data_IF_963374921294
#
_entry.id   IF_963374921294
#
_cell.length_a   1.000
_cell.length_b   1.000
_cell.length_c   1.000
_cell.angle_alpha   90.00
_cell.angle_beta   90.00
_cell.angle_gamma   90.00
#
_symmetry.space_group_name_H-M   'P 1'
#
loop_
_entity.id
_entity.type
_entity.pdbx_description
1 polymer ?
#
# COMPACT_ATOMS: atom_id res chain seq x y z
N UNK A 1 -30.35 -16.57 18.77
CA UNK A 1 -29.95 -16.40 17.77
C UNK A 1 -28.80 -15.65 16.71
N UNK A 2 -28.44 -14.23 18.03
CA UNK A 2 -27.32 -13.54 17.48
C UNK A 2 -26.06 -13.19 17.40
N UNK A 3 -26.03 -14.30 18.32
CA UNK A 3 -24.19 -14.62 18.73
C UNK A 3 -23.87 -15.36 17.19
N UNK A 4 -24.30 -16.18 16.46
CA UNK A 4 -23.89 -16.84 15.22
C UNK A 4 -23.58 -15.96 14.24
N UNK A 5 -24.44 -15.23 14.13
CA UNK A 5 -24.25 -14.23 12.97
C UNK A 5 -22.87 -13.57 12.83
N UNK A 6 -23.00 -13.00 13.70
CA UNK A 6 -21.78 -12.07 14.01
C UNK A 6 -20.07 -12.88 13.90
N UNK A 7 -20.80 -14.01 13.70
CA UNK A 7 -19.06 -15.28 13.83
C UNK A 7 -18.58 -15.01 12.36
N UNK A 8 -19.61 -14.77 11.37
CA UNK A 8 -19.44 -15.14 9.94
C UNK A 8 -18.60 -13.40 9.22
N UNK A 9 -19.17 -12.72 10.10
CA UNK A 9 -18.51 -11.34 9.77
C UNK A 9 -16.79 -11.32 10.14
N UNK A 10 -16.50 -12.05 11.31
CA UNK A 10 -15.36 -11.70 12.13
C UNK A 10 -14.73 -12.47 11.11
N UNK A 11 -15.42 -13.63 10.79
CA UNK A 11 -14.15 -14.85 9.88
C UNK A 11 -13.63 -14.15 8.63
N UNK A 12 -14.27 -12.93 8.15
CA UNK A 12 -14.63 -12.60 6.53
C UNK A 12 -13.07 -11.22 7.18
N UNK A 13 -13.21 -11.01 8.33
CA UNK A 13 -11.97 -9.88 8.53
C UNK A 13 -11.05 -10.37 8.81
N UNK A 14 -11.23 -11.64 9.57
CA UNK A 14 -9.55 -12.59 10.35
C UNK A 14 -8.79 -12.95 8.78
N UNK A 15 -9.89 -13.32 7.88
CA UNK A 15 -9.18 -14.39 6.45
C UNK A 15 -8.44 -13.36 5.74
N UNK A 16 -9.01 -11.56 5.67
CA UNK A 16 -9.09 -10.61 4.98
C UNK A 16 -7.66 -10.01 6.02
N UNK A 17 -7.44 -10.58 6.90
CA UNK A 17 -5.99 -10.26 7.83
C UNK A 17 -4.89 -10.74 7.74
N UNK A 18 -5.34 -12.13 7.64
CA UNK A 18 -4.14 -12.98 7.46
C UNK A 18 -3.49 -12.90 6.02
N UNK A 19 -4.26 -12.72 4.94
CA UNK A 19 -4.24 -12.02 3.43
C UNK A 19 -2.85 -10.92 3.29
N UNK A 20 -3.72 -9.84 3.98
CA UNK A 20 -3.15 -8.54 4.09
C UNK A 20 -1.37 -9.04 5.15
N UNK A 21 -1.54 -9.86 5.81
CA UNK A 21 -0.03 -10.00 6.67
C UNK A 21 0.89 -10.58 5.77
N UNK A 22 0.20 -11.64 4.51
CA UNK A 22 1.16 -12.58 3.93
C UNK A 22 2.25 -11.42 2.45
N UNK A 23 0.34 -10.69 1.93
CA UNK A 23 1.11 -9.80 1.20
C UNK A 23 2.25 -8.81 1.38
N UNK A 24 1.76 -8.40 2.51
CA UNK A 24 2.54 -7.02 3.01
C UNK A 24 4.28 -8.39 3.53
N UNK A 25 3.90 -9.45 3.50
CA UNK A 25 5.64 -10.07 3.65
C UNK A 25 6.59 -9.67 3.19
N UNK A 26 5.82 -10.26 1.77
CA UNK A 26 7.12 -9.53 0.54
C UNK A 26 7.46 -8.22 0.50
N UNK A 27 6.37 -7.31 1.03
CA UNK A 27 6.94 -5.92 0.58
C UNK A 27 8.19 -5.94 2.44
N UNK A 28 7.63 -5.85 3.35
CA UNK A 28 8.49 -6.42 4.37
C UNK A 28 9.85 -6.71 4.41
N UNK A 29 9.89 -8.02 3.97
CA UNK A 29 11.07 -8.70 4.08
C UNK A 29 11.79 -8.53 2.94
N UNK A 30 11.75 -8.32 1.45
CA UNK A 30 12.37 -7.46 0.43
C UNK A 30 13.81 -6.30 0.74
N UNK A 31 13.26 -6.00 1.43
CA UNK A 31 14.85 -4.94 1.49
C UNK A 31 15.99 -5.43 2.68
N UNK A 32 15.37 -6.63 3.57
CA UNK A 32 16.45 -7.37 4.33
C UNK A 32 17.01 -8.36 3.68
N UNK A 33 16.21 -9.08 2.86
CA UNK A 33 17.24 -10.16 2.08
C UNK A 33 17.27 -9.88 0.89
N UNK A 34 17.60 -8.51 0.41
CA UNK A 34 17.82 -8.01 -0.27
C UNK A 34 19.39 -8.34 -0.79
N UNK A 35 19.92 -7.93 0.57
CA UNK A 35 21.39 -7.38 0.67
C UNK A 35 22.03 -8.91 0.84
N UNK A 36 22.01 -9.94 1.76
CA UNK A 36 22.39 -11.38 1.90
C UNK A 36 22.28 -11.89 0.04
N UNK A 37 21.14 -11.93 -0.57
CA UNK A 37 21.18 -12.46 -1.60
C UNK A 37 21.92 -11.79 -2.77
N UNK A 38 21.85 -10.42 -2.79
CA UNK A 38 23.02 -9.37 -3.67
C UNK A 38 24.06 -10.07 -3.59
N UNK A 39 24.83 -10.61 -2.63
CA UNK A 39 26.12 -10.59 -2.19
C UNK A 39 26.45 -11.55 -2.25
N UNK A 40 25.54 -12.94 -2.08
CA UNK A 40 25.44 -14.41 -2.20
C UNK A 40 25.68 -15.12 -3.79
N UNK A 41 24.50 -14.46 -4.34
CA UNK A 41 24.05 -14.78 -6.17
C UNK A 41 25.61 -13.88 -6.71
N UNK A 42 26.07 -12.39 -6.37
CA UNK A 42 26.90 -11.89 -7.31
C UNK A 42 26.37 -11.07 -8.08
N UNK A 43 24.63 -11.24 -7.98
CA UNK A 43 23.84 -9.76 -8.55
C UNK A 43 23.92 -8.25 -8.55
N UNK A 44 23.70 -7.32 -9.13
CA UNK A 44 23.69 -5.90 -9.20
C UNK A 44 22.59 -5.58 -8.16
N UNK A 45 22.69 -4.52 -7.82
CA UNK A 45 21.92 -4.00 -7.03
C UNK A 45 20.04 -3.99 -7.93
N UNK A 46 20.35 -3.48 -8.86
CA UNK A 46 19.52 -2.96 -9.87
C UNK A 46 18.18 -4.17 -10.22
N UNK A 47 19.89 -5.28 -10.51
CA UNK A 47 19.12 -6.80 -10.88
C UNK A 47 18.04 -7.42 -9.99
N UNK A 48 18.65 -7.27 -8.70
CA UNK A 48 17.68 -7.46 -7.66
C UNK A 48 16.69 -6.98 -7.53
N UNK A 49 16.50 -5.75 -7.40
CA UNK A 49 15.47 -5.04 -6.91
C UNK A 49 14.55 -5.02 -8.47
N UNK A 50 14.76 -5.26 -9.50
CA UNK A 50 13.84 -5.20 -10.77
C UNK A 50 13.06 -6.48 -10.37
N UNK A 51 13.53 -7.83 -9.90
CA UNK A 51 12.37 -8.95 -9.51
C UNK A 51 11.57 -8.38 -8.76
N UNK A 52 11.68 -6.92 -7.60
CA UNK A 52 10.73 -6.35 -6.47
C UNK A 52 9.83 -5.97 -7.69
N UNK A 53 10.56 -4.73 -8.80
CA UNK A 53 9.53 -4.22 -9.96
C UNK A 53 8.53 -4.72 -10.64
N UNK A 54 8.98 -5.97 -11.14
CA UNK A 54 8.25 -6.86 -11.59
C UNK A 54 7.04 -7.80 -10.36
N UNK A 55 7.52 -7.99 -8.92
CA UNK A 55 6.32 -8.47 -8.30
C UNK A 55 5.16 -7.35 -8.31
N UNK A 56 6.03 -6.23 -8.40
CA UNK A 56 4.75 -4.79 -8.33
C UNK A 56 3.89 -4.92 -9.51
N UNK A 57 4.25 -5.08 -10.68
CA UNK A 57 3.88 -4.70 -11.72
C UNK A 57 2.86 -5.71 -12.31
N UNK A 58 3.09 -6.99 -11.79
CA UNK A 58 2.31 -8.20 -11.73
C UNK A 58 1.25 -8.18 -11.01
N UNK A 59 1.65 -7.55 -9.56
CA UNK A 59 0.60 -7.15 -8.40
C UNK A 59 -0.50 -6.69 -9.24
N UNK A 60 -0.27 -5.53 -10.02
CA UNK A 60 -1.29 -4.37 -10.51
C UNK A 60 -1.97 -5.06 -11.80
N UNK A 61 -1.39 -6.08 -12.37
CA UNK A 61 -2.25 -6.43 -13.52
C UNK A 61 -2.62 -7.86 -12.95
N UNK A 62 -2.55 -8.40 -12.05
CA UNK A 62 -3.50 -8.98 -11.24
C UNK A 62 -4.48 -8.87 -10.67
N UNK A 63 -4.10 -7.47 -9.77
CA UNK A 63 -5.60 -7.09 -9.49
C UNK A 63 -6.44 -6.40 -10.04
N UNK A 64 -6.04 -6.25 -11.17
CA UNK A 64 -7.43 -5.63 -11.89
C UNK A 64 -8.24 -6.99 -12.45
N UNK A 65 -7.65 -7.37 -12.99
CA UNK A 65 -7.81 -8.31 -13.29
C UNK A 65 -8.60 -10.33 -12.43
N UNK A 66 -8.38 -9.80 -11.27
CA UNK A 66 -8.87 -10.54 -9.73
C UNK A 66 -10.33 -10.44 -9.95
N UNK A 67 -10.46 -8.92 -10.19
CA UNK A 67 -11.81 -8.62 -9.61
C UNK A 67 -12.49 -9.82 -10.58
N UNK A 68 -12.40 -9.79 -11.61
CA UNK A 68 -13.68 -10.81 -12.71
C UNK A 68 -13.48 -11.92 -12.13
N UNK A 69 -12.62 -12.60 -11.60
CA UNK A 69 -11.90 -14.20 -11.21
C UNK A 69 -13.48 -14.17 -9.97
N UNK A 70 -13.00 -12.99 -8.78
CA UNK A 70 -13.68 -13.07 -7.83
C UNK A 70 -15.75 -13.19 -8.10
N UNK A 71 -15.81 -12.51 -8.63
CA UNK A 71 -17.56 -12.26 -9.51
C UNK A 71 -17.81 -13.87 -9.84
N UNK A 72 -16.65 -14.27 -10.43
CA UNK A 72 -17.27 -15.97 -11.19
C UNK A 72 -16.80 -16.93 -10.44
N UNK A 73 -16.13 -17.04 -9.33
CA UNK A 73 -15.65 -18.02 -8.76
C UNK A 73 -15.88 -17.88 -7.07
N UNK A 74 -16.06 -16.79 -6.41
CA UNK A 74 -15.74 -16.88 -5.07
C UNK A 74 -14.69 -16.39 -4.76
N UNK A 75 -14.65 -16.16 -3.47
CA UNK A 75 -13.77 -15.61 -2.69
C UNK A 75 -12.44 -16.94 -2.23
N UNK A 76 -13.04 -17.41 -1.76
CA UNK A 76 -12.74 -19.25 -1.66
C UNK A 76 -11.23 -19.57 -1.91
N UNK A 77 -11.53 -19.60 -3.42
CA UNK A 77 -10.60 -20.66 -4.53
C UNK A 77 -9.79 -19.45 -4.67
N UNK A 78 -10.07 -17.80 -4.87
CA UNK A 78 -9.43 -17.22 -5.31
C UNK A 78 -8.31 -17.29 -3.55
N UNK A 79 -8.59 -17.45 -2.74
CA UNK A 79 -7.54 -16.99 -1.53
C UNK A 79 -6.58 -18.65 -1.40
N UNK A 80 -7.03 -20.34 -2.07
CA UNK A 80 -6.21 -20.96 -2.32
C UNK A 80 -5.82 -21.09 -3.31
N UNK A 81 -5.75 -20.13 -4.63
CA UNK A 81 -4.82 -20.02 -5.38
C UNK A 81 -3.61 -19.18 -5.40
N UNK A 82 -3.91 -17.96 -4.14
CA UNK A 82 -3.05 -17.13 -3.78
C UNK A 82 -2.14 -17.55 -2.70
N UNK A 83 -2.76 -19.13 -1.83
CA UNK A 83 -2.05 -19.94 -1.11
C UNK A 83 -1.05 -20.42 -1.67
N UNK A 84 -1.09 -21.24 -2.80
CA UNK A 84 -0.21 -21.69 -3.67
C UNK A 84 0.60 -20.87 -4.49
N UNK A 85 0.17 -19.82 -5.50
CA UNK A 85 1.00 -19.23 -5.74
C UNK A 85 2.40 -17.88 -5.45
N UNK A 86 1.75 -17.66 -3.73
CA UNK A 86 2.47 -16.77 -2.96
C UNK A 86 3.52 -17.60 -2.11
N UNK A 87 3.09 -19.22 -1.95
CA UNK A 87 4.15 -20.24 -1.07
C UNK A 87 4.95 -20.52 -1.70
N UNK A 88 4.49 -20.49 -3.28
CA UNK A 88 5.38 -20.88 -4.23
C UNK A 88 6.61 -19.39 -4.83
N UNK A 89 6.47 -18.74 -4.44
CA UNK A 89 7.22 -17.44 -4.93
C UNK A 89 8.13 -17.31 -4.23
N UNK A 90 8.20 -17.33 -3.03
CA UNK A 90 9.42 -17.63 -1.52
C UNK A 90 9.51 -19.05 -2.27
N UNK A 91 9.29 -19.95 -2.10
CA UNK A 91 9.80 -21.29 -2.16
C UNK A 91 11.04 -21.34 -3.12
N UNK A 92 9.88 -21.05 -4.52
CA UNK A 92 11.25 -21.42 -6.07
C UNK A 92 11.92 -20.51 -5.86
N UNK A 93 11.86 -19.27 -5.62
CA UNK A 93 12.55 -18.43 -4.96
C UNK A 93 14.09 -18.84 -4.64
N UNK A 94 13.52 -19.12 -3.49
CA UNK A 94 14.93 -20.03 -2.62
C UNK A 94 15.56 -21.26 -3.03
N UNK A 95 15.28 -21.29 -4.55
CA UNK A 95 16.07 -22.66 -4.98
C UNK A 95 16.65 -21.64 -6.18
N UNK A 96 16.26 -20.70 -6.50
CA UNK A 96 16.85 -20.31 -7.92
C UNK A 96 18.46 -20.05 -7.85
N UNK A 97 18.47 -20.58 -9.42
CA UNK A 97 20.11 -20.07 -9.35
C UNK A 97 20.99 -19.14 -10.11
N UNK A 98 19.63 -18.65 -11.23
CA UNK A 98 19.85 -17.48 -12.36
C UNK A 98 18.35 -16.19 -12.19
N UNK A 99 18.73 -14.95 -12.84
CA UNK A 99 17.73 -14.45 -12.96
C UNK A 99 16.50 -14.62 -13.33
N UNK A 100 16.38 -15.28 -14.57
CA UNK A 100 15.36 -15.34 -15.31
C UNK A 100 14.09 -15.98 -14.09
N UNK A 101 15.29 -17.22 -13.79
CA UNK A 101 14.39 -18.28 -12.64
C UNK A 101 13.53 -17.30 -11.40
N UNK A 102 14.23 -16.37 -10.90
CA UNK A 102 14.23 -15.46 -9.75
C UNK A 102 13.16 -14.40 -10.33
N UNK A 103 13.06 -13.98 -11.47
CA UNK A 103 12.00 -12.79 -11.75
C UNK A 103 10.86 -13.72 -12.56
N UNK A 104 10.71 -14.81 -12.90
CA UNK A 104 9.45 -16.00 -12.63
C UNK A 104 9.16 -16.10 -11.28
N UNK A 105 9.85 -16.66 -10.19
CA UNK A 105 9.34 -16.84 -9.26
C UNK A 105 8.60 -15.54 -8.60
N UNK A 106 9.50 -14.83 -7.86
CA UNK A 106 9.49 -13.47 -6.91
C UNK A 106 8.82 -12.36 -7.92
N UNK A 107 9.14 -12.17 -9.21
CA UNK A 107 8.32 -11.30 -10.12
C UNK A 107 7.10 -11.72 -10.29
N UNK A 108 6.74 -12.72 -11.24
CA UNK A 108 5.72 -13.02 -11.88
C UNK A 108 4.66 -13.67 -10.71
N UNK A 109 5.18 -14.97 -10.14
CA UNK A 109 4.40 -16.04 -9.20
C UNK A 109 3.63 -15.03 -8.03
N UNK A 110 4.61 -14.60 -7.25
CA UNK A 110 4.40 -13.56 -5.90
C UNK A 110 3.78 -12.50 -6.24
N UNK A 111 4.11 -11.89 -7.55
CA UNK A 111 3.42 -10.24 -7.88
C UNK A 111 1.85 -10.53 -7.94
N UNK A 112 1.56 -12.02 -8.56
CA UNK A 112 -0.18 -12.04 -9.08
C UNK A 112 -0.73 -12.39 -7.68
N UNK A 113 0.31 -13.62 -6.95
CA UNK A 113 -0.68 -14.00 -5.73
C UNK A 113 -1.14 -12.49 -4.66
N UNK A 114 0.36 -11.41 -4.86
CA UNK A 114 -0.22 -10.34 -3.86
C UNK A 114 -1.43 -9.35 -4.32
N UNK A 115 -1.47 -9.42 -5.76
CA UNK A 115 -2.43 -8.67 -6.37
C UNK A 115 -3.82 -9.23 -6.40
N UNK A 116 -3.91 -10.74 -6.35
CA UNK A 116 -5.51 -11.55 -6.07
C UNK A 116 -5.17 -11.34 -4.39
N UNK A 117 -4.87 -11.03 -3.53
CA UNK A 117 -4.83 -11.39 -1.84
C UNK A 117 -5.46 -9.81 -1.45
N UNK A 118 -4.83 -8.54 -2.47
CA UNK A 118 -5.38 -7.50 -2.13
C UNK A 118 -6.66 -7.10 -2.06
N UNK A 119 -6.89 -7.57 -3.52
CA UNK A 119 -8.49 -7.26 -4.52
C UNK A 119 -9.34 -8.23 -3.65
N UNK A 120 -8.95 -9.50 -3.46
CA UNK A 120 -10.22 -10.66 -2.42
C UNK A 120 -10.51 -10.07 -0.98
N UNK A 121 -9.50 -9.07 -0.56
CA UNK A 121 -9.71 -8.99 1.06
C UNK A 121 -10.58 -7.75 1.23
N UNK A 122 -10.08 -6.57 0.37
CA UNK A 122 -10.98 -5.74 -0.05
C UNK A 122 -12.20 -5.32 0.12
N UNK A 123 -12.55 -6.16 -1.33
CA UNK A 123 -13.73 -6.43 -1.86
C UNK A 123 -14.41 -7.80 -0.51
N UNK A 124 -14.15 -8.48 -0.27
CA UNK A 124 -15.12 -9.64 0.95
C UNK A 124 -15.41 -8.50 2.03
N UNK A 125 -14.03 -7.68 2.37
CA UNK A 125 -14.67 -6.68 3.78
C UNK A 125 -16.02 -5.63 3.13
N UNK A 126 -15.81 -5.25 2.34
CA UNK A 126 -17.28 -4.03 1.18
C UNK A 126 -18.65 -5.23 1.05
N UNK A 127 -18.23 -6.59 0.85
CA UNK A 127 -19.43 -7.10 0.88
C UNK A 127 -20.19 -7.30 2.01
N UNK A 128 -19.30 -7.46 2.84
CA UNK A 128 -20.13 -8.02 4.64
C UNK A 128 -19.88 -7.10 5.60
N UNK A 129 -20.02 -5.39 5.20
CA UNK A 129 -19.63 -4.54 5.92
C UNK A 129 -20.22 -3.06 5.20
N UNK A 130 -20.81 -2.36 5.63
CA UNK A 130 -21.38 -1.11 4.87
C UNK A 130 -21.57 -0.19 5.85
N UNK A 131 -21.43 1.39 5.44
CA UNK A 131 -21.66 2.63 6.20
C UNK A 131 -20.62 2.75 7.15
N UNK A 132 -21.22 2.82 8.43
CA UNK A 132 -19.93 3.01 9.47
C UNK A 132 -19.21 2.05 9.78
N UNK A 133 -19.29 0.98 9.52
CA UNK A 133 -18.89 -0.39 10.26
C UNK A 133 -17.61 -0.87 9.46
N UNK A 134 -17.85 -0.25 7.76
CA UNK A 134 -16.66 -0.54 6.78
C UNK A 134 -15.29 0.09 7.14
N UNK A 135 -15.57 1.03 7.39
CA UNK A 135 -13.52 1.56 7.75
C UNK A 135 -12.81 1.17 8.72
N UNK A 136 -14.30 1.06 9.71
CA UNK A 136 -13.75 0.15 11.26
C UNK A 136 -12.97 -1.12 11.08
N UNK A 137 -13.66 -2.14 10.28
CA UNK A 137 -13.45 -3.59 9.90
C UNK A 137 -12.49 -3.68 8.44
N UNK A 138 -12.28 -2.74 7.55
CA UNK A 138 -11.31 -2.67 6.53
C UNK A 138 -10.32 -2.39 7.63
N UNK A 139 -9.88 -1.15 8.13
CA UNK A 139 -9.14 -0.43 9.43
C UNK A 139 -8.63 -2.20 10.32
N UNK A 140 -9.30 -2.72 10.79
CA UNK A 140 -8.68 -4.29 11.70
C UNK A 140 -8.40 -5.04 10.41
N UNK A 141 -8.68 -5.62 9.59
CA UNK A 141 -8.04 -6.36 8.71
C UNK A 141 -6.59 -5.40 8.14
N UNK A 142 -6.04 -4.30 7.46
CA UNK A 142 -5.07 -3.92 7.57
C UNK A 142 -4.18 -3.52 8.24
N UNK A 143 -4.59 -4.29 9.41
CA UNK A 143 -3.22 -3.86 10.63
C UNK A 143 -2.53 -5.24 10.14
N UNK A 144 -3.06 -6.17 9.60
CA UNK A 144 -2.00 -7.22 9.09
C UNK A 144 -0.70 -6.79 8.24
N UNK A 145 -0.98 -5.41 7.53
CA UNK A 145 0.04 -4.54 6.89
C UNK A 145 1.36 -3.99 8.24
N UNK A 146 1.17 -3.31 8.73
CA UNK A 146 2.15 -3.18 9.74
C UNK A 146 2.46 -3.93 10.56
N UNK A 147 1.50 -5.37 11.31
CA UNK A 147 2.25 -6.39 11.52
C UNK A 147 3.35 -7.15 10.74
N UNK A 148 2.94 -7.32 9.65
CA UNK A 148 3.82 -7.95 8.46
C UNK A 148 5.13 -7.41 9.06
N UNK A 149 5.25 -6.14 8.62
CA UNK A 149 6.21 -5.52 8.66
C UNK A 149 7.25 -5.64 10.30
N UNK A 150 6.65 -5.74 11.59
CA UNK A 150 7.75 -6.44 12.49
C UNK A 150 7.58 -7.28 12.55
N UNK A 151 6.43 -8.40 12.56
CA UNK A 151 6.68 -10.11 12.99
C UNK A 151 7.66 -10.53 11.91
N UNK A 152 7.14 -10.40 10.53
CA UNK A 152 8.02 -11.21 8.98
C UNK A 152 9.85 -10.28 9.30
N UNK A 153 9.61 -9.25 9.23
CA UNK A 153 10.93 -8.66 9.54
C UNK A 153 11.93 -8.91 10.60
N UNK A 154 11.46 -9.10 12.10
CA UNK A 154 12.20 -9.98 12.82
C UNK A 154 12.30 -11.48 12.79
N UNK A 155 11.32 -11.94 12.18
CA UNK A 155 11.26 -13.24 11.83
C UNK A 155 12.82 -13.42 10.45
N UNK A 156 13.49 -12.93 10.02
CA UNK A 156 14.01 -12.40 8.94
C UNK A 156 15.23 -12.59 9.43
N UNK A 157 15.39 -11.55 10.33
CA UNK A 157 16.41 -10.52 11.24
C UNK A 157 17.03 -11.84 11.92
N UNK A 158 16.27 -12.82 12.57
CA UNK A 158 16.97 -13.84 13.78
C UNK A 158 16.88 -15.16 12.33
N UNK A 159 16.81 -15.25 11.44
CA UNK A 159 17.29 -16.67 10.55
C UNK A 159 17.90 -15.84 10.10
N UNK A 160 18.88 -14.56 9.67
CA UNK A 160 19.97 -14.36 9.22
C UNK A 160 20.67 -14.00 10.53
N UNK A 161 20.69 -13.86 11.52
CA UNK A 161 21.66 -13.47 12.15
C UNK A 161 22.65 -14.75 12.86
N UNK A 162 24.04 -14.74 12.59
CA UNK A 162 24.89 -15.43 12.58
C UNK A 162 25.38 -16.33 11.83
N UNK A 163 24.44 -16.35 10.55
CA UNK A 163 24.36 -17.60 9.18
C UNK A 163 25.41 -16.40 8.78
N UNK A 164 26.27 -17.50 8.09
CA UNK A 164 27.04 -17.08 6.28
C UNK A 164 26.44 -17.53 4.91
N UNK A 165 26.45 -16.87 4.17
CA UNK A 165 26.36 -17.10 2.27
C UNK A 165 24.58 -17.40 2.26
N UNK A 166 24.21 -18.56 2.43
CA UNK A 166 22.63 -18.42 1.29
C UNK A 166 21.52 -18.91 2.71
N UNK A 167 21.83 -18.19 4.00
CA UNK A 167 20.88 -18.32 5.22
C UNK A 167 19.17 -17.63 4.34
N UNK A 168 20.01 -16.77 3.66
CA UNK A 168 17.97 -16.45 2.95
C UNK A 168 17.84 -16.95 2.37
N UNK A 169 18.33 -18.21 2.07
CA UNK A 169 17.12 -19.53 1.25
C UNK A 169 16.67 -20.13 2.06
N UNK A 170 16.86 -20.50 3.38
CA UNK A 170 16.23 -21.37 4.58
C UNK A 170 15.23 -20.03 5.12
N UNK A 171 15.51 -19.07 4.88
CA UNK A 171 14.47 -17.86 5.62
C UNK A 171 13.13 -17.61 4.35
N UNK A 172 13.74 -17.46 3.30
CA UNK A 172 12.58 -17.69 2.30
C UNK A 172 11.18 -18.85 2.57
N UNK A 173 12.64 -20.11 2.51
CA UNK A 173 11.69 -21.69 2.48
C UNK A 173 10.77 -21.35 3.50
N UNK A 174 10.99 -20.52 4.55
CA UNK A 174 10.03 -20.69 5.80
C UNK A 174 8.94 -20.10 6.10
N UNK A 175 9.33 -18.67 5.31
CA UNK A 175 8.31 -17.87 5.00
C UNK A 175 7.48 -18.41 3.16
N UNK A 176 7.78 -19.02 2.82
CA UNK A 176 6.98 -19.98 1.66
C UNK A 176 5.55 -20.52 2.54
N UNK A 177 6.60 -21.68 3.42
CA UNK A 177 5.84 -22.14 4.60
C UNK A 177 4.64 -21.74 5.28
N UNK A 178 5.41 -20.63 5.59
CA UNK A 178 4.64 -19.88 6.63
C UNK A 178 3.16 -19.37 5.70
N UNK A 179 3.62 -18.57 4.91
CA UNK A 179 2.77 -17.90 3.58
C UNK A 179 1.35 -19.22 3.55
N UNK A 180 1.90 -20.34 3.00
CA UNK A 180 1.17 -21.11 2.74
C UNK A 180 -0.41 -21.85 3.62
N UNK A 181 0.23 -22.21 4.62
CA UNK A 181 -0.58 -22.18 6.07
C UNK A 181 -1.29 -21.06 6.63
N UNK A 182 -0.75 -19.82 6.08
CA UNK A 182 -1.68 -18.04 6.48
C UNK A 182 -2.91 -18.40 5.85
N UNK A 183 -2.57 -18.74 4.50
CA UNK A 183 -3.50 -18.40 3.28
C UNK A 183 -4.64 -19.41 3.09
N UNK A 184 -3.94 -20.60 3.91
CA UNK A 184 -5.07 -21.89 4.05
C UNK A 184 -5.75 -21.62 5.22
N UNK A 185 -5.52 -21.43 5.96
CA UNK A 185 -6.12 -21.00 6.71
C UNK A 185 -7.47 -19.62 6.80
N UNK A 186 -6.87 -18.85 5.33
CA UNK A 186 -7.72 -17.42 5.49
C UNK A 186 -8.47 -17.83 4.34
N UNK A 187 -8.23 -19.04 2.93
CA UNK A 187 -9.54 -19.67 2.25
C UNK A 187 -10.27 -20.54 2.76
N UNK A 188 -10.13 -21.07 4.63
CA UNK A 188 -11.26 -21.70 5.13
C UNK A 188 -11.99 -20.94 5.95
N UNK A 189 -11.52 -19.93 6.57
CA UNK A 189 -12.00 -18.52 7.24
C UNK A 189 -13.10 -17.97 6.24
N UNK A 190 -12.48 -17.49 4.99
CA UNK A 190 -13.18 -16.84 3.95
C UNK A 190 -14.35 -17.60 3.39
N UNK A 191 -15.29 -16.04 3.78
CA UNK A 191 -17.12 -16.54 3.06
C UNK A 191 -17.22 -15.90 1.78
N UNK A 192 -18.52 -16.28 1.06
CA UNK A 192 -18.94 -15.83 0.20
C UNK A 192 -19.67 -14.32 0.28
N UNK A 193 -20.71 -14.31 -0.25
CA UNK A 193 -21.62 -13.24 -0.19
C UNK A 193 -22.32 -13.20 0.34
N UNK A 194 -22.45 -12.10 1.41
CA UNK A 194 -23.55 -12.94 2.92
C UNK A 194 -25.00 -13.36 2.52
N UNK A 195 -25.40 -12.71 1.53
CA UNK A 195 -27.12 -13.19 1.00
C UNK A 195 -26.79 -15.09 0.60
N UNK A 196 -25.88 -15.47 0.28
CA UNK A 196 -25.80 -17.49 0.58
C UNK A 196 -25.44 -17.60 1.76
N UNK A 197 -25.47 -16.85 2.95
CA UNK A 197 -25.66 -17.14 4.27
C UNK A 197 -27.42 -16.94 5.19
N UNK A 198 -27.99 -16.39 3.99
CA UNK A 198 -29.06 -16.07 4.76
C UNK A 198 -29.21 -14.68 5.39
N UNK A 199 -27.89 -13.79 5.38
CA UNK A 199 -27.59 -12.57 5.61
C UNK A 199 -27.83 -11.28 5.17
N UNK A 200 -27.71 -10.54 5.89
CA UNK A 200 -27.52 -9.04 4.94
C UNK A 200 -26.01 -8.22 5.98
N UNK A 201 -25.66 -7.42 4.98
CA UNK A 201 -24.09 -6.82 5.23
C UNK A 201 -24.19 -5.78 6.97
N UNK A 202 -23.20 -6.09 7.07
CA UNK A 202 -23.73 -5.31 8.15
C UNK A 202 -23.25 -4.01 8.40
N UNK A 203 -24.14 -3.06 8.92
CA UNK A 203 -24.31 -1.46 9.03
C UNK A 203 -25.52 -0.94 8.50
N UNK A 204 -25.58 0.14 8.55
CA UNK A 204 -26.28 0.65 8.14
C UNK A 204 -25.95 1.50 6.24
N UNK A 205 -26.90 1.06 5.19
CA UNK A 205 -26.80 1.69 4.75
C UNK A 205 -26.47 3.65 4.96
N UNK A 206 -25.72 4.50 3.82
CA UNK A 206 -25.64 5.34 4.15
C UNK A 206 -27.38 6.06 3.79
N UNK A 207 -28.62 6.77 4.06
CA UNK A 207 -29.40 6.60 3.40
C UNK A 207 -29.13 8.06 2.16
N UNK A 208 -29.43 7.29 1.05
CA UNK A 208 -29.55 8.71 -0.34
C UNK A 208 -29.92 10.09 0.16
N UNK A 209 -28.67 10.65 0.34
CA UNK A 209 -29.47 12.26 0.30
C UNK A 209 -30.04 12.61 -1.08
N UNK A 210 -31.42 13.01 -0.48
CA UNK A 210 -32.26 13.26 -1.39
C UNK A 210 -31.82 14.04 -3.22
N UNK A 211 -30.46 14.51 -3.32
CA UNK A 211 -30.06 15.13 -4.01
C UNK A 211 -29.21 13.99 -5.24
N UNK A 212 -29.32 13.62 -6.48
CA UNK A 212 -28.55 12.57 -7.25
C UNK A 212 -27.19 12.77 -7.37
N UNK A 213 -26.52 12.33 -7.20
CA UNK A 213 -25.49 12.30 -7.32
C UNK A 213 -24.76 12.15 -8.67
N UNK A 214 -24.22 13.57 -9.23
CA UNK A 214 -24.16 13.84 -10.41
C UNK A 214 -23.13 12.02 -10.52
N UNK A 215 -23.52 10.98 -11.48
CA UNK A 215 -23.12 9.82 -12.34
C UNK A 215 -21.92 10.69 -13.21
N UNK A 216 -20.68 10.28 -13.05
CA UNK A 216 -19.44 10.37 -14.05
C UNK A 216 -19.16 9.51 -14.75
N UNK A 217 -19.13 9.65 -16.03
CA UNK A 217 -18.60 8.58 -17.19
C UNK A 217 -16.99 8.59 -17.00
N UNK A 218 -16.07 7.27 -17.46
CA UNK A 218 -14.76 7.30 -17.02
C UNK A 218 -14.00 8.46 -17.67
N UNK A 219 -14.76 8.17 -19.00
CA UNK A 219 -14.06 9.35 -19.96
C UNK A 219 -14.05 10.69 -19.59
N UNK A 220 -15.08 11.21 -19.23
CA UNK A 220 -15.71 12.91 -18.40
C UNK A 220 -14.99 12.87 -17.26
N UNK A 221 -14.49 11.47 -16.64
CA UNK A 221 -13.51 12.25 -15.14
C UNK A 221 -11.67 12.19 -15.87
N UNK A 222 -11.44 11.35 -16.67
CA UNK A 222 -10.14 11.78 -17.08
C UNK A 222 -9.88 12.74 -18.29
N UNK A 223 -11.24 13.17 -18.61
CA UNK A 223 -10.92 14.72 -19.48
C UNK A 223 -10.98 15.55 -18.17
N UNK A 224 -10.55 15.37 -17.18
CA UNK A 224 -10.66 16.59 -15.73
C UNK A 224 -9.27 16.87 -15.49
N UNK A 225 -9.05 17.71 -14.79
CA UNK A 225 -7.72 18.09 -14.32
C UNK A 225 -7.27 17.03 -12.85
N UNK A 226 -8.68 17.21 -12.15
CA UNK A 226 -8.36 16.99 -10.63
C UNK A 226 -8.44 15.22 -11.07
N UNK A 227 -8.54 14.68 -12.08
CA UNK A 227 -8.00 13.38 -11.80
C UNK A 227 -6.47 12.98 -12.21
N UNK A 228 -6.10 13.51 -13.02
CA UNK A 228 -4.37 13.58 -13.27
C UNK A 228 -3.86 14.25 -12.54
N UNK A 229 -4.02 15.37 -11.76
CA UNK A 229 -3.33 15.79 -10.70
C UNK A 229 -3.46 15.10 -9.14
N UNK A 230 -3.97 14.29 -9.15
CA UNK A 230 -4.35 13.14 -8.50
C UNK A 230 -3.22 12.09 -8.34
N UNK A 231 -3.95 11.35 -9.80
CA UNK A 231 -3.27 10.21 -10.48
C UNK A 231 -1.27 10.56 -10.58
N UNK A 232 -0.82 11.95 -10.45
CA UNK A 232 0.26 12.36 -10.69
C UNK A 232 1.61 12.59 -8.97
N UNK A 233 0.23 12.96 -8.83
CA UNK A 233 0.66 13.24 -7.13
C UNK A 233 1.11 12.27 -6.29
N UNK A 234 0.07 11.33 -7.07
CA UNK A 234 0.13 9.97 -6.32
C UNK A 234 1.52 8.53 -6.38
N UNK A 235 1.42 9.27 -7.76
CA UNK A 235 2.06 8.15 -8.45
C UNK A 235 3.62 8.86 -7.70
N UNK A 236 4.16 9.96 -7.68
CA UNK A 236 5.29 10.83 -7.37
C UNK A 236 5.82 10.32 -6.25
N UNK A 237 4.44 10.08 -5.07
CA UNK A 237 4.18 9.49 -4.10
C UNK A 237 4.63 8.11 -3.86
N UNK A 238 3.92 7.49 -4.14
CA UNK A 238 4.49 5.72 -4.56
C UNK A 238 5.83 5.56 -5.18
N UNK A 239 6.59 6.11 -6.07
CA UNK A 239 7.68 6.34 -6.82
C UNK A 239 8.67 6.15 -5.50
N UNK A 240 8.56 7.14 -5.13
CA UNK A 240 9.27 8.17 -3.59
C UNK A 240 9.03 6.78 -2.48
N UNK A 241 7.73 6.38 -2.12
CA UNK A 241 7.55 4.97 -1.18
C UNK A 241 8.03 4.00 -1.21
N UNK A 242 8.04 3.45 -2.18
CA UNK A 242 8.40 2.26 -2.84
C UNK A 242 10.43 2.01 -2.93
N UNK A 243 10.75 3.28 -3.51
CA UNK A 243 12.42 3.41 -3.55
C UNK A 243 12.87 3.44 -2.23
N UNK A 244 12.29 4.12 -1.45
CA UNK A 244 12.85 4.71 0.37
C UNK A 244 12.66 3.08 1.02
N UNK A 245 11.20 2.04 0.55
CA UNK A 245 11.10 1.14 1.47
C UNK A 245 11.82 -0.27 0.89
N UNK A 246 12.63 -0.04 -0.45
CA UNK A 246 13.37 -1.11 -0.50
C UNK A 246 14.82 -0.92 -0.72
N UNK A 247 15.33 0.37 -0.27
CA UNK A 247 16.32 0.74 -1.05
C UNK A 247 17.21 0.88 0.95
N UNK A 248 15.92 1.42 1.75
CA UNK A 248 16.98 2.16 3.07
C UNK A 248 17.92 1.10 3.61
N UNK A 249 17.24 -0.23 3.80
CA UNK A 249 18.21 -1.00 4.74
C UNK A 249 19.95 -1.03 3.64
N UNK A 250 19.84 -1.44 2.56
CA UNK A 250 20.90 -1.14 1.99
C UNK A 250 21.62 -0.16 1.91
N UNK A 251 21.13 1.25 2.40
CA UNK A 251 21.35 2.46 2.61
C UNK A 251 22.76 2.45 4.08
N UNK A 252 21.21 2.42 4.89
CA UNK A 252 22.22 1.93 6.09
C UNK A 252 23.38 0.99 5.76
N UNK A 253 22.97 -0.21 5.61
CA UNK A 253 24.17 -0.62 5.49
C UNK A 253 25.33 -0.61 4.44
N UNK A 254 25.25 -0.35 3.58
CA UNK A 254 26.69 0.08 2.18
C UNK A 254 26.69 1.28 2.31
N UNK A 255 25.97 2.52 2.36
CA UNK A 255 26.75 3.92 3.13
C UNK A 255 26.70 4.34 4.15
N UNK A 256 26.35 3.89 4.94
CA UNK A 256 26.26 3.98 6.48
C UNK A 256 27.06 3.26 7.51
N UNK A 257 27.29 1.70 7.06
CA UNK A 257 28.07 0.75 7.56
C UNK A 257 27.65 0.46 8.60
N UNK A 258 26.19 0.12 9.07
CA UNK A 258 25.57 -0.37 9.58
C UNK A 258 25.71 -1.57 9.93
N UNK A 259 25.41 -2.43 11.03
CA UNK A 259 25.71 -3.55 10.82
C UNK A 259 23.59 -4.26 10.30
N UNK A 260 23.46 -5.08 9.78
CA UNK A 260 22.46 -5.64 8.93
C UNK A 260 20.94 -5.69 10.01
N UNK A 261 21.39 -6.03 11.34
CA UNK A 261 20.85 -6.34 12.55
C UNK A 261 20.51 -4.93 13.12
N UNK A 262 21.25 -3.91 12.88
CA UNK A 262 20.44 -2.84 13.67
C UNK A 262 19.92 -1.70 12.31
N UNK A 263 20.12 -1.50 11.10
CA UNK A 263 19.26 -1.57 10.40
C UNK A 263 17.79 -2.03 10.05
N UNK A 264 17.65 -2.86 10.06
CA UNK A 264 16.40 -3.77 10.62
C UNK A 264 15.85 -3.72 11.97
N UNK A 265 16.37 -3.09 12.20
CA UNK A 265 15.15 -2.93 14.20
C UNK A 265 15.23 -1.17 13.68
N UNK A 266 15.48 -0.44 12.50
CA UNK A 266 15.62 0.92 12.62
C UNK A 266 13.89 0.85 11.27
N UNK A 267 14.03 0.35 10.34
CA UNK A 267 13.57 -0.55 9.26
C UNK A 267 11.46 -0.87 10.54
N UNK A 268 11.68 -2.09 10.99
CA UNK A 268 10.76 -2.25 11.98
C UNK A 268 10.03 -1.13 12.96
N UNK A 269 10.76 0.43 12.95
CA UNK A 269 10.14 1.18 13.66
C UNK A 269 8.90 1.75 12.59
N UNK A 270 9.09 1.86 11.22
CA UNK A 270 7.84 2.12 10.61
C UNK A 270 6.36 1.40 10.95
N UNK A 271 7.03 -0.10 10.93
CA UNK A 271 6.19 -1.26 11.13
C UNK A 271 5.03 -0.74 12.61
N UNK A 272 5.56 -0.91 13.80
CA UNK A 272 5.20 -0.66 15.40
C UNK A 272 4.33 0.98 15.43
N UNK A 273 4.87 1.61 14.73
CA UNK A 273 4.74 3.04 14.61
C UNK A 273 3.13 3.38 13.39
N UNK A 274 3.39 2.74 12.64
CA UNK A 274 2.29 2.28 11.41
C UNK A 274 0.97 1.50 12.35
N UNK A 275 0.88 0.70 12.74
CA UNK A 275 -0.07 0.36 13.75
C UNK A 275 -1.16 1.34 14.42
N UNK A 276 -0.06 2.35 14.66
CA UNK A 276 -1.21 3.31 15.92
C UNK A 276 -1.18 4.82 15.01
N UNK A 277 -0.42 5.03 14.23
CA UNK A 277 0.20 6.21 13.24
C UNK A 277 -1.82 6.23 11.88
N UNK A 278 -1.44 4.85 11.87
CA UNK A 278 -2.63 4.54 10.88
C UNK A 278 -4.31 5.36 11.05
N UNK A 279 -4.60 4.70 12.38
CA UNK A 279 -5.78 5.20 12.85
C UNK A 279 -5.65 6.57 13.44
N UNK A 280 -4.67 6.75 14.02
CA UNK A 280 -4.95 8.27 14.59
C UNK A 280 -4.71 9.32 13.36
N UNK A 281 -4.12 8.98 12.32
CA UNK A 281 -4.40 10.05 11.00
C UNK A 281 -5.46 9.62 10.51
N UNK A 282 -5.87 8.66 10.36
CA UNK A 282 -7.42 8.96 10.51
C UNK A 282 -8.20 9.97 10.78
N UNK A 283 -8.43 9.67 11.99
CA UNK A 283 -8.99 10.81 13.00
C UNK A 283 -8.72 12.22 12.63
N UNK A 284 -7.46 12.67 12.48
CA UNK A 284 -6.78 13.95 12.40
C UNK A 284 -7.35 14.49 10.70
N UNK A 285 -7.50 13.36 9.53
CA UNK A 285 -7.98 13.65 8.22
C UNK A 285 -9.83 14.05 8.27
N UNK A 286 -10.30 13.20 9.55
CA UNK A 286 -11.68 13.53 9.42
C UNK A 286 -11.81 14.80 10.57
N UNK A 287 -11.03 15.41 11.23
CA UNK A 287 -10.74 16.57 12.35
C UNK A 287 -9.99 17.80 10.68
N UNK A 288 -9.11 17.55 10.38
CA UNK A 288 -8.91 18.45 8.96
C UNK A 288 -10.16 18.71 7.91
N UNK A 289 -11.01 17.55 7.50
CA UNK A 289 -12.46 17.94 6.95
C UNK A 289 -13.35 18.84 7.61
N UNK A 290 -13.77 18.11 8.96
CA UNK A 290 -14.72 19.07 9.95
C UNK A 290 -14.33 20.83 9.71
N UNK A 291 -13.22 20.98 9.68
CA UNK A 291 -12.54 22.56 9.70
C UNK A 291 -12.37 22.87 8.59
N UNK A 292 -12.87 22.51 7.21
CA UNK A 292 -12.71 23.10 5.84
C UNK A 292 -14.16 23.65 5.48
N UNK A 293 -13.94 24.25 4.48
CA UNK A 293 -15.18 24.39 3.76
C UNK A 293 -15.94 23.24 3.03
N UNK A 294 -15.45 22.61 2.44
CA UNK A 294 -15.66 21.54 1.69
C UNK A 294 -14.60 20.07 1.95
N UNK A 295 -15.51 19.11 2.19
CA UNK A 295 -14.43 17.75 1.98
C UNK A 295 -13.30 17.39 1.67
N UNK A 296 -13.10 18.30 0.06
CA UNK A 296 -11.90 18.36 -1.01
C UNK A 296 -10.72 18.72 -0.39
N UNK A 297 -11.27 20.21 0.36
CA UNK A 297 -10.62 21.15 1.02
C UNK A 297 -9.17 20.53 2.00
N UNK A 298 -10.34 20.11 3.01
CA UNK A 298 -9.59 18.99 4.16
C UNK A 298 -8.88 18.05 3.65
N UNK A 299 -9.67 16.87 2.77
CA UNK A 299 -8.75 16.10 2.21
C UNK A 299 -7.27 16.73 1.43
N UNK A 300 -7.30 17.62 0.56
CA UNK A 300 -6.36 18.54 0.02
C UNK A 300 -5.18 19.19 1.19
N UNK A 301 -5.63 19.22 2.19
CA UNK A 301 -4.62 19.52 3.32
C UNK A 301 -3.74 18.55 4.06
N UNK A 302 -4.64 17.17 4.12
CA UNK A 302 -3.79 15.72 4.01
C UNK A 302 -3.08 15.52 3.06
N UNK A 303 -3.51 15.89 1.71
CA UNK A 303 -2.27 15.27 0.46
C UNK A 303 -1.36 16.21 1.10
N UNK A 304 -1.09 17.61 0.63
CA UNK A 304 0.22 18.58 0.95
C UNK A 304 0.73 17.94 2.01
N UNK A 305 0.60 17.59 3.39
CA UNK A 305 0.70 17.12 4.68
C UNK A 305 1.32 16.08 4.66
N UNK A 306 0.96 15.09 4.00
CA UNK A 306 1.86 13.65 4.21
C UNK A 306 2.86 13.60 2.77
N UNK A 307 3.07 14.43 1.77
CA UNK A 307 4.33 14.14 0.91
C UNK A 307 5.06 15.03 1.78
N UNK A 308 4.76 15.80 2.55
CA UNK A 308 5.56 17.25 3.71
C UNK A 308 6.35 15.97 4.50
N UNK A 309 5.45 15.20 5.33
CA UNK A 309 6.57 14.55 6.05
C UNK A 309 7.34 13.64 5.48
N UNK A 310 6.98 13.20 4.00
CA UNK A 310 8.47 12.16 3.46
C UNK A 310 9.41 12.61 3.09
N UNK A 311 9.32 14.34 2.48
CA UNK A 311 10.48 15.56 2.53
C UNK A 311 11.28 15.12 3.85
N UNK A 312 10.79 15.69 4.96
CA UNK A 312 11.23 15.48 6.17
C UNK A 312 11.91 14.33 6.57
N UNK A 313 11.49 13.29 6.43
CA UNK A 313 11.69 11.72 6.52
C UNK A 313 13.28 11.97 5.68
N UNK A 314 13.06 12.02 4.35
CA UNK A 314 14.42 11.45 3.68
C UNK A 314 15.42 12.22 3.87
N UNK A 315 15.01 13.90 4.55
CA UNK A 315 16.44 14.84 4.91
C UNK A 315 16.83 14.50 6.04
N UNK A 316 15.88 13.67 6.95
CA UNK A 316 16.60 13.22 8.43
C UNK A 316 17.40 11.72 7.83
N UNK A 317 16.91 11.13 6.89
CA UNK A 317 18.10 9.96 6.14
C UNK A 317 19.03 10.62 5.80
N UNK A 318 19.17 11.09 5.10
CA UNK A 318 20.43 12.32 4.77
C UNK A 318 21.10 12.62 5.50
N UNK A 319 20.93 13.28 6.52
CA UNK A 319 21.35 13.97 7.70
C UNK A 319 22.24 12.85 8.93
N UNK A 320 21.59 11.71 8.48
CA UNK A 320 21.92 10.40 9.28
C UNK A 320 23.56 10.30 9.37
N UNK A 321 24.23 10.12 10.39
CA UNK A 321 25.56 9.49 9.94
C UNK A 321 25.66 8.21 11.03
N UNK A 322 26.55 7.59 11.29
CA UNK A 322 26.74 5.91 11.94
C UNK A 322 26.50 6.57 13.08
N UNK A 323 27.04 7.54 14.03
CA UNK A 323 27.22 8.01 15.27
C UNK A 323 25.93 9.18 15.78
N UNK A 324 25.01 9.34 14.58
CA UNK A 324 23.69 9.52 14.87
C UNK A 324 22.39 8.98 13.94
N UNK A 325 22.76 7.80 14.55
CA UNK A 325 21.52 6.78 14.91
C UNK A 325 19.85 7.24 14.61
N UNK A 326 19.86 8.03 16.36
CA UNK A 326 18.64 8.45 16.77
C UNK A 326 17.96 9.62 15.08
N UNK A 327 18.50 9.77 14.34
CA UNK A 327 18.17 10.69 13.52
C UNK A 327 17.20 9.50 12.35
N UNK A 328 17.72 7.96 11.88
CA UNK A 328 17.07 6.92 11.31
C UNK A 328 15.97 6.46 11.91
N UNK A 329 15.78 6.38 12.98
CA UNK A 329 14.66 6.21 14.38
C UNK A 329 13.65 7.22 13.85
N UNK A 330 13.81 8.42 14.23
CA UNK A 330 13.07 9.61 14.22
C UNK A 330 12.48 9.50 12.35
N UNK A 331 13.32 9.32 11.10
CA UNK A 331 13.22 9.38 10.18
C UNK A 331 11.98 8.13 9.80
N UNK A 332 12.19 6.79 10.21
CA UNK A 332 11.28 5.96 10.47
C UNK A 332 10.17 6.48 10.73
N UNK A 333 9.95 6.83 12.15
CA UNK A 333 8.20 7.73 12.59
C UNK A 333 7.66 8.60 12.02
N UNK A 334 8.38 9.49 11.42
CA UNK A 334 7.80 10.15 10.26
C UNK A 334 7.50 9.36 9.16
N UNK A 335 7.87 9.10 8.59
CA UNK A 335 7.91 7.90 7.17
C UNK A 335 6.44 6.96 7.18
N UNK A 336 6.19 6.86 8.46
CA UNK A 336 4.93 5.73 9.23
C UNK A 336 3.71 6.65 8.98
N UNK A 337 4.19 7.67 9.40
CA UNK A 337 2.99 9.24 9.21
C UNK A 337 2.79 9.13 7.73
N UNK A 338 3.39 9.62 7.46
CA UNK A 338 3.42 9.78 5.59
C UNK A 338 2.69 8.24 5.26
N UNK A 339 3.31 7.30 5.33
CA UNK A 339 2.62 5.88 5.16
C UNK A 339 0.61 5.66 5.50
N UNK A 340 0.66 6.10 6.59
CA UNK A 340 -0.83 6.72 7.27
C UNK A 340 -1.90 7.39 6.13
N UNK A 341 -1.02 8.49 5.68
CA UNK A 341 -1.97 9.91 5.62
C UNK A 341 -2.28 9.54 3.77
N UNK A 342 -0.96 9.16 2.96
CA UNK A 342 -1.28 9.36 1.41
C UNK A 342 -2.18 8.61 0.79
N UNK A 343 -1.99 7.07 0.82
CA UNK A 343 -2.45 6.09 0.71
C UNK A 343 -4.52 6.46 0.48
N UNK A 344 -4.86 6.31 1.65
CA UNK A 344 -5.92 6.77 2.00
C UNK A 344 -6.66 8.05 1.43
N UNK A 345 -6.18 9.34 1.51
CA UNK A 345 -6.37 10.55 1.70
C UNK A 345 -6.80 10.94 -0.01
N UNK A 346 -5.69 10.09 -0.58
CA UNK A 346 -5.94 10.55 -2.55
C UNK A 346 -7.67 9.62 -3.09
N UNK A 347 -7.55 8.67 -1.93
CA UNK A 347 -8.95 8.18 -2.53
C UNK A 347 -10.04 8.94 -1.99
N UNK A 348 -9.94 9.53 -0.58
CA UNK A 348 -10.74 10.44 -0.27
C UNK A 348 -11.11 11.55 -0.76
N UNK A 349 -10.21 12.18 -1.37
CA UNK A 349 -10.07 13.46 -2.30
C UNK A 349 -11.17 13.07 -3.40
N UNK A 350 -10.19 11.99 -3.94
CA UNK A 350 -11.18 11.48 -5.64
C UNK A 350 -12.73 11.42 -5.23
N UNK A 351 -12.89 10.48 -4.02
CA UNK A 351 -14.51 10.67 -3.85
C UNK A 351 -15.60 12.35 -3.59
N UNK A 352 -14.21 12.98 -2.86
CA UNK A 352 -14.77 14.40 -2.60
C UNK A 352 -15.60 14.86 -3.71
N UNK A 353 -14.34 14.76 -5.14
CA UNK A 353 -14.61 14.91 -6.80
C UNK A 353 -15.79 14.35 -7.22
N UNK A 354 -15.77 13.29 -7.42
CA UNK A 354 -16.30 12.41 -8.34
C UNK A 354 -17.51 11.92 -7.91
N UNK A 355 -17.85 11.69 -6.46
CA UNK A 355 -18.94 11.51 -5.57
C UNK A 355 -18.72 9.66 -5.63
N UNK A 356 -19.33 9.11 -5.07
CA UNK A 356 -19.24 7.82 -4.53
C UNK A 356 -19.65 6.66 -5.22
N UNK A 357 -20.61 7.10 -6.08
CA UNK A 357 -21.01 6.06 -6.63
C UNK A 357 -20.43 5.64 -8.16
N UNK A 358 -19.44 6.27 -8.53
CA UNK A 358 -18.96 6.24 -9.55
C UNK A 358 -17.46 5.85 -9.53
N UNK A 359 -17.05 6.55 -8.20
CA UNK A 359 -15.49 6.46 -7.53
C UNK A 359 -14.32 5.22 -7.57
N UNK A 360 -15.55 3.92 -7.87
CA UNK A 360 -14.62 2.41 -7.58
C UNK A 360 -14.27 2.02 -9.27
N UNK A 361 -14.78 2.85 -10.15
CA UNK A 361 -14.72 2.54 -11.74
C UNK A 361 -13.58 3.21 -11.96
N UNK A 362 -13.35 4.89 -11.32
CA UNK A 362 -12.84 5.89 -11.70
C UNK A 362 -11.54 5.68 -11.15
N UNK A 363 -11.49 5.32 -9.65
CA UNK A 363 -10.49 5.16 -8.80
C UNK A 363 -9.61 3.89 -9.10
N UNK A 364 -10.40 3.04 -9.77
CA UNK A 364 -9.91 1.49 -9.96
C UNK A 364 -9.16 1.83 -11.30
N UNK A 365 -9.11 2.30 -12.14
CA UNK A 365 -7.99 3.00 -13.48
C UNK A 365 -6.99 3.50 -12.91
N UNK A 366 -7.40 4.69 -12.15
CA UNK A 366 -6.47 5.18 -11.45
C UNK A 366 -5.38 4.65 -11.05
N UNK A 367 -5.93 3.97 -9.78
CA UNK A 367 -4.90 2.74 -8.98
C UNK A 367 -4.23 1.78 -9.92
N UNK A 368 -4.83 1.32 -11.14
CA UNK A 368 -4.15 0.59 -12.00
C UNK A 368 -2.97 1.12 -12.66
N UNK A 369 -2.92 2.74 -12.97
CA UNK A 369 -1.32 3.34 -13.38
C UNK A 369 -0.87 3.78 -12.52
N UNK A 370 -1.24 4.18 -11.04
CA UNK A 370 -0.13 4.17 -10.25
C UNK A 370 0.50 3.22 -9.62
N UNK A 371 -0.03 2.44 -9.14
CA UNK A 371 0.41 1.20 -8.52
C UNK A 371 1.10 -0.08 -9.38
N UNK A 372 0.87 0.36 -10.80
CA UNK A 372 2.00 -0.75 -11.92
C UNK A 372 2.87 0.46 -12.29
N UNK A 373 3.03 1.49 -12.20
CA UNK A 373 3.98 2.48 -12.48
C UNK A 373 5.09 2.60 -11.45
N UNK A 374 4.51 3.55 -10.24
CA UNK A 374 5.45 3.72 -9.06
C UNK A 374 6.00 2.85 -8.56
N UNK A 375 5.15 2.20 -7.88
CA UNK A 375 6.27 0.58 -7.49
C UNK A 375 7.09 0.00 -8.35
N UNK A 376 6.96 0.22 -9.96
CA UNK A 376 7.66 -0.69 -10.62
C UNK A 376 8.89 0.58 -10.69
N UNK A 377 8.88 1.61 -11.14
CA UNK A 377 10.16 2.74 -11.53
C UNK A 377 10.87 2.87 -10.13
N UNK A 378 9.90 3.00 -9.33
CA UNK A 378 10.98 3.69 -7.68
C UNK A 378 12.10 2.80 -7.75
N UNK A 379 11.51 1.38 -6.85
CA UNK A 379 13.19 0.83 -7.27
C UNK A 379 13.90 0.33 -7.63
N UNK A 380 13.45 0.55 -8.88
CA UNK A 380 14.16 0.31 -10.12
C UNK A 380 15.18 1.41 -10.62
N UNK A 381 14.68 2.57 -9.97
CA UNK A 381 15.80 4.01 -10.17
C UNK A 381 16.50 3.63 -8.93
N UNK A 382 16.31 3.20 -8.06
CA UNK A 382 17.18 3.41 -6.81
C UNK A 382 18.53 2.58 -6.74
N UNK A 383 17.75 1.23 -7.43
CA UNK A 383 18.79 0.28 -8.25
C UNK A 383 19.54 0.47 -9.08
N UNK A 384 19.45 1.66 -10.14
CA UNK A 384 20.13 2.07 -11.25
C UNK A 384 21.06 3.15 -10.64
N UNK A 385 20.61 3.85 -9.60
CA UNK A 385 21.04 4.90 -8.97
C UNK A 385 22.57 4.68 -8.56
N UNK A 386 22.54 3.58 -7.40
CA UNK A 386 23.41 2.54 -6.42
C UNK A 386 24.44 2.19 -7.34
N UNK A 387 24.03 1.46 -8.67
CA UNK A 387 24.93 0.65 -9.63
C UNK A 387 25.85 1.59 -10.10
N UNK A 388 25.31 3.07 -10.79
CA UNK A 388 26.07 4.23 -11.64
C UNK A 388 26.30 5.22 -10.70
N UNK A 389 26.43 5.79 -9.44
CA UNK A 389 26.93 5.74 -8.31
C UNK A 389 27.94 5.68 -7.42
N UNK A 390 27.98 4.05 -7.22
CA UNK A 390 28.46 3.56 -5.76
C UNK A 390 27.42 4.09 -4.83
N UNK A 391 26.72 5.00 -4.32
CA UNK A 391 26.16 4.98 -3.07
C UNK A 391 24.37 5.15 -3.16
N UNK A 392 23.49 4.87 -2.76
CA UNK A 392 22.26 4.88 -2.08
C UNK A 392 21.58 6.68 -1.90
N UNK A 393 22.91 7.19 -1.64
CA UNK A 393 22.39 8.76 -1.02
C UNK A 393 22.01 9.50 -2.47
N UNK A 394 22.28 9.24 -3.61
CA UNK A 394 21.49 9.50 -4.75
C UNK A 394 20.15 9.17 -4.89
N UNK A 395 19.95 7.50 -4.46
CA UNK A 395 18.23 7.36 -4.38
C UNK A 395 17.35 7.86 -3.37
N UNK A 396 17.42 8.42 -2.60
CA UNK A 396 17.07 9.03 -0.82
C UNK A 396 17.17 10.21 -1.17
N UNK A 397 17.97 10.97 -2.31
CA UNK A 397 17.51 12.52 -2.87
C UNK A 397 16.96 12.47 -4.02
N UNK A 398 16.57 11.51 -4.76
CA UNK A 398 15.21 11.54 -6.08
C UNK A 398 14.56 11.09 -4.83
N UNK A 399 13.99 10.19 -3.82
CA UNK A 399 12.85 9.80 -3.28
C UNK A 399 12.37 11.31 -2.84
N UNK A 400 13.31 12.03 -2.33
CA UNK A 400 13.08 13.58 -1.16
C UNK A 400 12.62 14.42 -2.61
N UNK A 401 13.27 14.80 -4.20
CA UNK A 401 12.98 15.24 -5.28
C UNK A 401 11.16 14.69 -5.14
N UNK A 402 10.76 13.33 -5.66
CA UNK A 402 9.72 13.17 -5.84
C UNK A 402 8.50 13.40 -4.77
N UNK A 403 9.08 13.00 -3.75
CA UNK A 403 8.09 14.13 -2.83
C UNK A 403 7.81 15.06 -2.95
N UNK A 404 8.84 16.24 -3.21
CA UNK A 404 9.13 17.55 -3.22
C UNK A 404 7.79 18.20 -4.37
N UNK A 405 7.86 17.22 -5.61
CA UNK A 405 6.83 17.32 -6.73
C UNK A 405 5.51 16.71 -6.51
N UNK A 406 5.59 15.53 -5.50
CA UNK A 406 4.28 15.38 -4.88
C UNK A 406 3.46 15.91 -4.28
N UNK A 407 4.20 17.08 -3.31
CA UNK A 407 3.69 18.08 -2.18
C UNK A 407 3.35 18.95 -3.62
N UNK A 408 3.92 19.77 -4.41
CA UNK A 408 3.60 20.75 -5.47
C UNK A 408 2.64 20.69 -6.26
N UNK A 409 2.01 19.31 -6.49
CA UNK A 409 1.19 18.48 -7.36
C UNK A 409 0.02 18.83 -6.17
N UNK A 410 0.34 18.07 -5.29
CA UNK A 410 -0.86 18.05 -4.20
C UNK A 410 -1.49 19.64 -3.39
N UNK A 411 -0.56 20.67 -3.63
CA UNK A 411 -1.15 22.26 -3.63
C UNK A 411 -1.79 22.42 -4.84
N UNK A 412 -1.46 22.10 -6.07
CA UNK A 412 -2.06 22.87 -7.10
C UNK A 412 -3.79 21.68 -7.50
N UNK A 413 -3.90 20.60 -6.35
CA UNK A 413 -5.14 20.03 -6.49
C UNK A 413 -6.65 21.01 -6.55
N UNK A 414 -7.75 20.76 -7.46
CA UNK A 414 -8.74 22.10 -6.96
C UNK A 414 -9.72 21.24 -6.54
N UNK A 415 -10.52 21.90 -5.64
CA UNK A 415 -11.56 21.90 -5.21
C UNK A 415 -12.93 20.97 -5.44
N UNK A 416 -12.68 21.69 -6.68
CA UNK A 416 -13.79 21.01 -7.40
C UNK A 416 -13.64 20.26 -9.40
N UNK A 417 -14.50 19.54 -9.57
CA UNK A 417 -13.89 18.91 -11.23
C UNK A 417 -13.94 20.19 -11.94
N UNK A 418 -14.73 21.34 -11.82
CA UNK A 418 -14.32 22.23 -12.81
C UNK A 418 -13.33 23.45 -12.24
N UNK A 419 -12.61 23.39 -10.92
CA UNK A 419 -11.67 24.47 -10.92
C UNK A 419 -12.28 25.29 -10.27
N UNK A 420 -13.60 25.49 -10.31
CA UNK A 420 -14.17 26.63 -9.26
C UNK A 420 -14.32 26.20 -7.98
N UNK A 421 -14.03 27.17 -6.98
CA UNK A 421 -14.25 27.01 -5.59
C UNK A 421 -15.89 26.88 -5.68
N UNK A 422 -16.66 26.20 -5.34
CA UNK A 422 -17.69 26.31 -5.28
C UNK A 422 -18.12 26.89 -3.37
N UNK A 423 -18.28 28.39 -3.91
CA UNK A 423 -18.92 29.25 -2.56
C UNK A 423 -20.24 29.30 -2.40
N UNK A 424 -19.96 28.99 -0.74
CA UNK A 424 -21.72 28.62 -0.14
C UNK A 424 -22.90 29.08 -0.64
N UNK A 425 -22.46 29.99 -1.19
CA UNK A 425 -23.65 31.29 -2.04
C UNK A 425 -24.80 30.80 -3.16
N UNK A 426 -24.15 29.62 -4.19
CA UNK A 426 -25.19 28.90 -4.85
C UNK A 426 -26.26 28.09 -4.28
N UNK A 427 -26.91 28.65 -3.27
CA UNK A 427 -28.02 28.07 -2.65
C UNK A 427 -29.32 28.22 -3.93
N UNK A 428 -29.91 27.27 -4.13
CA UNK A 428 -31.43 27.80 -5.13
C UNK A 428 -32.50 29.31 -4.56
N UNK A 429 -32.05 29.21 -3.49
CA UNK A 429 -32.88 30.09 -3.00
C UNK A 429 -32.48 31.74 -3.20
N UNK A 430 -31.29 32.10 -3.82
CA UNK A 430 -30.79 33.44 -4.35
C UNK A 430 -30.98 33.47 -5.66
N UNK A 431 -31.75 32.50 -6.37
CA UNK A 431 -32.58 32.87 -7.49
C UNK A 431 -33.86 33.20 -7.71
N UNK A 432 -34.45 32.82 -6.56
CA UNK A 432 -35.93 32.84 -6.32
C UNK A 432 -36.25 33.91 -5.72
N UNK A 433 -35.48 34.70 -5.25
CA UNK A 433 -34.97 35.83 -4.91
C UNK A 433 -35.05 37.26 -6.19
N UNK A 434 -34.06 36.80 -7.58
CA UNK A 434 -34.04 37.53 -8.29
C UNK A 434 -35.20 37.59 -9.67
N UNK A 435 -36.42 37.22 -9.10
CA UNK A 435 -37.63 36.76 -9.98
C UNK A 435 -38.63 37.46 -9.10
#
# INVERSE_FOLDING_TARGET
>A
MGKSKNCYGWSVVAASWLAMFCLFGYRATFSILKVPMSADMGWSQAEVTLGYSFMMMFYAIAAFFCGMILDKWGTKPVYFIGAILGASGFYVTSLTQSLYAYYASYGILAGVATGMLWVSSTISIRKWYVGKNYAKMFGIAFMGAPMSQVIMSLFVKQALAGAEGDAWRAAMQVLGVLTLACLVVAGLLAKGNPEDYNMQAFGEMPQKSGKPEKVWAIREAFSTYPIWGAIFMFLTSMLAEFLVWTQVISYWTADLGLQLGEATNLYIIIGIVGIFSMPLMGIVADKAVARSSCEAQGRKKMLIFGPITGIVACAMLLLQTQTTFFLGAISCVIFAIYWAVVPGGVVGYAGAIYGRATLGKIWGLATLIVMGVGPFIGPLIGGYLKDSTGSYTYSIMFALASFVVSALLAASLPMTAEGKVSSMDDTPEAEAAAN
#
